data_IF_921093409607
#
_entry.id   IF_921093409607
#
_cell.length_a   1.000
_cell.length_b   1.000
_cell.length_c   1.000
_cell.angle_alpha   90.00
_cell.angle_beta   90.00
_cell.angle_gamma   90.00
#
_symmetry.space_group_name_H-M   'P 1'
#
loop_
_entity.id
_entity.type
_entity.pdbx_description
1 polymer ?
#
# COMPACT_ATOMS: atom_id res chain seq x y z
N UNK A 1 13.86 -18.67 3.11
CA UNK A 1 14.18 -17.07 3.53
C UNK A 1 13.73 -16.85 5.37
N UNK A 2 14.71 -16.48 5.88
CA UNK A 2 14.67 -16.07 7.63
C UNK A 2 14.15 -15.14 7.59
N UNK A 3 13.23 -13.98 8.47
CA UNK A 3 12.51 -13.18 8.75
C UNK A 3 13.31 -13.29 10.25
N UNK A 4 14.34 -12.18 10.07
CA UNK A 4 15.68 -11.86 11.23
C UNK A 4 15.19 -10.18 11.80
N UNK A 5 14.68 -9.49 11.28
CA UNK A 5 13.98 -8.37 11.97
C UNK A 5 12.83 -7.77 11.16
N UNK A 6 11.82 -6.89 11.71
CA UNK A 6 11.00 -6.16 11.21
C UNK A 6 11.16 -4.74 11.78
N UNK A 7 11.12 -3.63 11.05
CA UNK A 7 10.87 -2.22 11.32
C UNK A 7 10.12 -1.73 11.00
N UNK A 8 9.03 -1.25 12.03
CA UNK A 8 7.69 -0.34 11.66
C UNK A 8 7.85 1.21 11.74
N UNK A 9 7.92 2.14 10.94
CA UNK A 9 7.61 3.44 10.94
C UNK A 9 6.48 4.00 10.05
N UNK A 10 6.31 5.10 10.74
CA UNK A 10 5.03 5.75 10.60
C UNK A 10 5.75 7.11 9.47
N UNK A 11 5.00 7.53 8.52
CA UNK A 11 5.19 8.53 7.57
C UNK A 11 4.30 9.34 7.44
N UNK A 12 4.50 10.64 7.86
CA UNK A 12 3.65 11.59 7.11
C UNK A 12 3.86 12.05 5.78
N UNK A 13 2.84 11.90 5.10
CA UNK A 13 3.00 12.63 3.40
C UNK A 13 1.27 13.35 3.29
N UNK A 14 2.23 14.93 2.51
CA UNK A 14 1.27 15.57 2.34
C UNK A 14 1.14 15.64 0.63
N UNK A 15 -0.18 15.43 0.10
CA UNK A 15 -1.02 15.00 -1.18
C UNK A 15 -0.49 16.54 -1.95
N UNK A 16 0.32 16.01 -3.06
CA UNK A 16 0.04 17.85 -3.92
C UNK A 16 -0.65 18.36 -4.33
N UNK A 17 -2.43 16.97 -4.14
CA UNK A 17 -3.34 18.24 -4.11
C UNK A 17 -4.69 17.77 -3.41
N UNK A 18 -5.49 18.93 -2.56
CA UNK A 18 -6.64 18.00 -1.82
C UNK A 18 -7.45 17.18 -2.55
N UNK A 19 -7.13 15.90 -2.35
CA UNK A 19 -7.62 14.63 -2.74
C UNK A 19 -9.55 14.54 -1.67
N UNK A 20 -10.77 14.59 -2.69
CA UNK A 20 -11.85 14.66 -2.38
C UNK A 20 -12.69 13.84 -3.06
N UNK A 21 -13.25 12.92 -1.81
CA UNK A 21 -14.84 12.29 -2.35
C UNK A 21 -15.95 12.35 -1.58
N UNK A 22 -16.87 11.80 -1.81
CA UNK A 22 -18.34 11.76 -1.53
C UNK A 22 -18.04 11.59 0.63
N UNK A 23 -17.28 10.63 0.73
CA UNK A 23 -17.35 10.65 2.06
C UNK A 23 -16.51 12.12 3.10
N UNK A 24 -15.84 12.73 2.11
CA UNK A 24 -15.21 13.73 2.79
C UNK A 24 -13.86 13.76 1.71
N UNK A 25 -12.52 14.61 2.86
CA UNK A 25 -11.19 14.89 2.05
C UNK A 25 -10.18 14.56 2.41
N UNK A 26 -8.90 14.38 2.27
CA UNK A 26 -7.64 14.66 2.99
C UNK A 26 -6.31 15.29 1.87
N UNK A 27 -5.55 16.29 2.80
CA UNK A 27 -4.35 16.41 2.63
C UNK A 27 -3.33 15.83 2.77
N UNK A 28 -3.39 15.73 4.19
CA UNK A 28 -1.82 15.05 4.81
C UNK A 28 -2.89 13.40 5.07
N UNK A 29 -1.37 12.55 4.81
CA UNK A 29 -1.66 11.43 4.85
C UNK A 29 -0.63 10.47 6.52
N UNK A 30 -1.28 9.79 6.65
CA UNK A 30 -0.29 9.10 7.99
C UNK A 30 0.07 7.45 7.24
N UNK A 31 0.92 7.11 6.88
CA UNK A 31 1.11 5.88 6.21
C UNK A 31 2.36 4.94 7.12
N UNK A 32 1.93 3.50 7.00
CA UNK A 32 3.03 3.03 7.73
C UNK A 32 3.86 1.96 6.83
N UNK A 33 5.14 2.01 6.98
CA UNK A 33 6.30 1.74 5.84
C UNK A 33 6.59 0.79 6.93
N UNK A 34 6.70 -0.43 6.55
CA UNK A 34 7.23 -1.61 6.75
C UNK A 34 8.36 -2.15 6.01
N UNK A 35 9.56 -2.57 6.78
CA UNK A 35 10.76 -2.93 6.21
C UNK A 35 11.03 -4.67 6.79
N UNK A 36 10.80 -5.46 6.27
CA UNK A 36 11.33 -6.95 6.52
C UNK A 36 13.10 -7.05 6.72
N UNK A 37 13.74 -7.74 7.15
CA UNK A 37 15.13 -8.41 6.84
C UNK A 37 15.48 -9.18 7.02
N UNK A 38 16.26 -10.01 6.71
CA UNK A 38 16.24 -11.75 6.93
C UNK A 38 17.83 -12.00 5.65
N UNK A 39 18.84 -12.93 5.88
CA UNK A 39 19.63 -13.44 4.98
C UNK A 39 20.21 -12.46 4.33
N UNK A 40 20.31 -10.66 4.59
CA UNK A 40 20.78 -10.04 4.21
C UNK A 40 20.56 -9.44 3.17
N UNK A 41 18.96 -9.50 3.43
CA UNK A 41 18.63 -8.39 2.19
C UNK A 41 17.56 -7.54 2.96
N UNK A 42 16.38 -7.20 2.27
CA UNK A 42 15.60 -6.33 2.75
C UNK A 42 14.12 -6.50 1.84
N UNK A 43 13.17 -6.04 2.61
CA UNK A 43 11.51 -6.05 1.80
C UNK A 43 11.01 -4.73 2.26
N UNK A 44 9.93 -4.23 1.30
CA UNK A 44 9.23 -3.18 2.23
C UNK A 44 8.18 -3.62 1.13
N UNK A 45 7.27 -2.77 2.49
CA UNK A 45 5.66 -2.71 2.46
C UNK A 45 5.06 -1.91 2.99
N UNK A 46 4.26 -1.13 2.62
CA UNK A 46 3.17 -0.24 2.83
C UNK A 46 1.77 -0.51 3.13
N UNK A 47 1.79 -0.21 4.64
CA UNK A 47 -0.28 -0.11 5.31
C UNK A 47 -0.78 1.13 4.52
N UNK A 48 -1.28 1.27 3.97
CA UNK A 48 -2.90 2.67 3.78
C UNK A 48 -3.76 2.90 4.47
N UNK A 49 -4.09 2.55 6.13
CA UNK A 49 -5.02 2.64 6.28
C UNK A 49 -5.24 3.71 6.45
N UNK A 50 -6.22 5.08 6.46
CA UNK A 50 -6.90 6.25 6.94
C UNK A 50 -6.28 6.48 8.31
N UNK A 51 -6.43 7.75 8.92
CA UNK A 51 -6.28 7.93 10.06
C UNK A 51 -7.60 7.92 10.74
N UNK A 52 -8.72 7.90 9.97
CA UNK A 52 -9.83 7.78 10.61
C UNK A 52 -10.72 6.51 10.17
N UNK A 53 -11.64 5.80 10.45
CA UNK A 53 -12.55 4.57 10.11
C UNK A 53 -13.70 5.05 9.06
N UNK A 54 -13.40 6.03 8.42
CA UNK A 54 -14.49 6.80 7.54
C UNK A 54 -14.55 6.19 6.24
N UNK A 55 -13.34 5.43 5.80
CA UNK A 55 -13.97 4.61 4.66
C UNK A 55 -13.56 3.18 5.00
N UNK A 56 -12.76 2.46 5.76
CA UNK A 56 -12.87 1.29 6.19
C UNK A 56 -12.67 1.52 8.09
N UNK A 57 -12.78 0.18 8.38
CA UNK A 57 -13.08 -0.36 9.74
C UNK A 57 -11.41 0.21 10.59
N UNK A 58 -10.41 -0.30 9.72
CA UNK A 58 -8.82 -0.34 9.86
C UNK A 58 -8.69 1.28 9.74
N UNK A 59 -7.70 1.53 10.83
CA UNK A 59 -6.79 3.32 10.98
C UNK A 59 -5.85 2.72 11.41
N UNK A 60 -4.93 4.01 10.89
CA UNK A 60 -3.19 4.26 11.14
C UNK A 60 -3.27 3.10 12.15
N UNK A 61 -3.87 3.76 13.49
CA UNK A 61 -3.66 3.42 14.64
C UNK A 61 -3.72 2.11 14.99
N UNK A 62 -4.95 1.68 14.14
CA UNK A 62 -5.17 0.07 14.73
C UNK A 62 -4.56 -0.52 14.13
N UNK A 63 -3.94 -0.48 12.88
CA UNK A 63 -3.22 -1.00 11.92
C UNK A 63 -1.37 -1.45 13.12
N UNK A 64 -0.91 -0.09 13.43
CA UNK A 64 0.36 0.00 13.93
C UNK A 64 -0.16 -0.99 15.32
N UNK A 65 -0.92 -1.26 16.08
CA UNK A 65 -1.12 -1.84 17.27
C UNK A 65 -1.27 -3.40 17.00
N UNK A 66 -2.09 -3.65 15.90
CA UNK A 66 -2.11 -4.99 15.28
C UNK A 66 -0.60 -5.65 14.87
N UNK A 67 -0.09 -4.67 13.94
CA UNK A 67 1.01 -5.33 13.99
C UNK A 67 2.29 -4.82 14.61
N UNK A 68 2.56 -4.70 15.59
CA UNK A 68 3.42 -4.39 16.28
C UNK A 68 3.35 -5.31 17.43
N UNK A 69 1.81 -5.54 17.55
CA UNK A 69 2.06 -6.17 19.23
C UNK A 69 1.21 -8.10 18.66
N UNK A 70 1.29 -8.05 17.90
CA UNK A 70 0.25 -8.97 17.23
C UNK A 70 1.01 -9.87 15.97
N UNK A 71 1.21 -9.16 14.44
CA UNK A 71 1.59 -9.67 13.80
C UNK A 71 3.01 -9.86 13.95
N UNK A 72 3.92 -8.65 13.56
CA UNK A 72 5.27 -8.94 13.35
C UNK A 72 6.18 -9.64 14.76
N UNK A 73 5.19 -9.95 16.09
CA UNK A 73 6.21 -11.12 16.91
C UNK A 73 5.85 -12.36 16.51
N UNK A 74 4.75 -12.51 15.48
CA UNK A 74 4.11 -13.86 15.63
C UNK A 74 5.44 -14.34 14.11
N UNK A 75 5.83 -13.64 13.08
CA UNK A 75 6.62 -13.21 12.15
C UNK A 75 7.92 -13.48 12.09
N UNK A 76 8.37 -12.60 13.41
CA UNK A 76 10.75 -12.30 13.24
C UNK A 76 10.32 -13.76 13.83
N UNK A 77 11.59 -14.36 13.62
CA UNK A 77 12.24 -15.37 13.78
C UNK A 77 11.74 -16.77 12.85
N UNK A 78 10.54 -16.38 12.00
CA UNK A 78 10.14 -17.71 10.85
C UNK A 78 10.76 -17.81 9.67
N UNK A 79 11.06 -19.04 9.31
CA UNK A 79 11.73 -19.59 8.01
C UNK A 79 10.47 -19.86 7.25
N UNK A 80 10.78 -19.39 6.04
CA UNK A 80 9.62 -18.74 5.10
C UNK A 80 10.08 -20.03 3.46
N UNK A 81 8.98 -20.51 3.26
CA UNK A 81 9.26 -21.55 2.57
C UNK A 81 9.01 -20.85 0.88
N UNK A 82 7.92 -19.90 1.19
CA UNK A 82 7.80 -19.23 -0.34
C UNK A 82 7.04 -17.63 0.50
N UNK A 83 6.86 -16.59 -0.32
CA UNK A 83 6.77 -15.20 0.32
C UNK A 83 5.43 -15.49 1.01
N UNK A 84 4.38 -16.04 0.68
CA UNK A 84 2.92 -16.21 1.05
C UNK A 84 2.54 -16.64 2.57
N UNK A 85 3.83 -17.44 2.61
CA UNK A 85 3.83 -18.34 4.03
C UNK A 85 3.88 -17.04 5.37
N UNK A 86 4.05 -15.87 4.80
CA UNK A 86 4.60 -15.15 5.78
C UNK A 86 3.29 -14.95 6.64
N UNK A 87 2.55 -15.23 5.81
CA UNK A 87 0.84 -14.81 6.89
C UNK A 87 0.57 -16.09 7.58
N UNK A 88 0.83 -17.57 7.60
CA UNK A 88 1.00 -18.69 8.25
C UNK A 88 0.61 -18.55 9.56
N UNK A 89 1.65 -17.93 10.28
CA UNK A 89 1.56 -17.86 11.99
C UNK A 89 0.07 -16.92 11.89
N UNK A 90 0.03 -15.91 11.53
CA UNK A 90 -1.48 -14.68 11.56
C UNK A 90 -2.67 -15.16 11.41
N UNK A 91 -3.03 -16.15 10.50
CA UNK A 91 -3.75 -16.84 10.15
C UNK A 91 -5.33 -16.30 10.74
N UNK A 92 -5.21 -16.57 12.17
CA UNK A 92 -5.65 -16.64 13.18
C UNK A 92 -6.68 -15.23 13.75
N UNK A 93 -5.97 -13.94 12.91
CA UNK A 93 -6.07 -12.73 13.25
C UNK A 93 -7.34 -12.38 12.24
N UNK A 94 -8.36 -12.07 12.96
CA UNK A 94 -9.73 -11.67 11.76
C UNK A 94 -9.44 -10.32 11.34
N UNK A 95 -9.96 -10.14 10.19
CA UNK A 95 -9.93 -8.88 9.46
C UNK A 95 -8.32 -8.31 9.17
N UNK A 96 -8.01 -7.00 9.59
CA UNK A 96 -6.74 -6.35 8.95
C UNK A 96 -5.85 -6.65 7.96
N UNK A 97 -6.95 -6.60 6.94
CA UNK A 97 -6.59 -7.04 5.36
C UNK A 97 -5.24 -6.11 5.29
N UNK A 98 -4.77 -4.58 5.65
CA UNK A 98 -4.02 -3.70 5.44
C UNK A 98 -3.31 -3.94 6.35
N UNK A 99 -3.25 -4.32 7.41
CA UNK A 99 -2.16 -4.79 8.04
C UNK A 99 -0.92 -6.14 7.49
N UNK A 100 -2.03 -6.66 6.94
CA UNK A 100 -1.34 -7.69 7.03
C UNK A 100 -0.75 -8.13 5.26
N UNK A 101 -1.46 -7.16 4.38
CA UNK A 101 -0.90 -6.79 3.18
C UNK A 101 0.38 -6.15 3.38
N UNK A 102 0.80 -5.15 4.28
CA UNK A 102 2.01 -4.66 4.31
C UNK A 102 3.42 -5.89 4.76
N UNK A 103 2.81 -7.06 5.42
CA UNK A 103 3.74 -7.31 5.99
C UNK A 103 3.67 -8.76 4.23
N UNK A 104 3.04 -9.01 3.70
CA UNK A 104 2.99 -10.61 2.75
C UNK A 104 3.82 -9.33 1.48
N UNK A 105 3.59 -7.75 0.98
CA UNK A 105 4.20 -6.93 0.58
C UNK A 105 5.81 -7.01 0.41
N UNK A 106 6.00 -6.47 1.80
CA UNK A 106 7.70 -6.63 2.31
C UNK A 106 8.32 -7.87 1.79
N UNK A 107 6.76 -9.07 2.24
CA UNK A 107 7.65 -10.67 1.80
C UNK A 107 8.16 -10.77 0.60
N UNK A 108 6.92 -10.67 -0.93
CA UNK A 108 7.28 -10.46 -1.82
C UNK A 108 8.38 -9.58 -2.73
N UNK A 109 8.40 -8.70 -1.85
CA UNK A 109 9.55 -7.63 -2.40
C UNK A 109 11.02 -8.56 -2.07
N UNK A 110 11.24 -8.44 -0.91
CA UNK A 110 12.33 -9.35 -0.15
C UNK A 110 12.79 -10.79 -1.45
N UNK A 111 11.47 -11.48 -1.16
CA UNK A 111 12.15 -12.40 -2.30
C UNK A 111 12.00 -12.16 -3.61
N UNK A 112 11.85 -11.10 -4.12
CA UNK A 112 11.95 -11.24 -5.37
C UNK A 112 13.70 -10.61 -5.24
N UNK A 113 14.00 -9.57 -4.48
CA UNK A 113 15.58 -9.31 -4.37
C UNK A 113 16.40 -10.17 -4.40
N UNK A 114 15.95 -11.37 -3.36
CA UNK A 114 16.71 -12.77 -3.14
C UNK A 114 17.28 -13.72 -4.85
N UNK A 115 15.77 -13.39 -5.94
CA UNK A 115 16.13 -13.88 -7.27
C UNK A 115 16.74 -13.18 -7.60
N UNK A 116 16.61 -11.06 -7.59
CA UNK A 116 17.58 -10.71 -8.58
C UNK A 116 16.92 -10.14 -9.69
N UNK A 117 15.11 -10.37 -9.20
CA UNK A 117 13.88 -10.29 -10.65
C UNK A 117 13.33 -8.98 -10.50
N UNK A 118 12.64 -8.17 -10.75
CA UNK A 118 11.96 -7.64 -10.44
C UNK A 118 10.63 -7.85 -9.93
N UNK A 119 9.74 -7.19 -8.61
CA UNK A 119 8.69 -7.82 -8.13
C UNK A 119 7.53 -8.33 -9.41
N UNK A 120 7.63 -7.08 -10.30
CA UNK A 120 6.71 -7.56 -11.50
C UNK A 120 7.05 -8.92 -11.96
N UNK A 121 8.45 -9.01 -12.07
CA UNK A 121 8.28 -10.77 -12.88
C UNK A 121 8.22 -11.89 -12.23
N UNK A 122 8.41 -11.58 -10.37
CA UNK A 122 8.09 -12.50 -9.31
C UNK A 122 6.91 -12.84 -9.36
N UNK A 123 5.87 -12.11 -9.56
CA UNK A 123 4.64 -12.41 -9.17
C UNK A 123 4.05 -12.31 -11.09
N UNK A 124 4.80 -13.08 -11.61
CA UNK A 124 3.93 -13.50 -13.12
C UNK A 124 3.57 -12.20 -14.38
N UNK A 125 4.13 -10.96 -13.56
CA UNK A 125 4.23 -10.09 -14.75
C UNK A 125 4.82 -10.49 -16.13
N UNK A 126 4.09 -9.80 -17.30
CA UNK A 126 4.64 -10.00 -18.56
C UNK A 126 4.63 -9.31 -19.22
N UNK A 127 4.07 -7.83 -19.09
CA UNK A 127 3.86 -6.55 -19.98
C UNK A 127 5.06 -5.34 -19.88
N UNK A 128 6.22 -4.92 -20.26
CA UNK A 128 6.60 -3.86 -20.19
C UNK A 128 5.78 -2.54 -19.61
N UNK A 129 4.97 -2.61 -20.37
CA UNK A 129 3.67 -1.44 -19.77
C UNK A 129 2.55 -0.96 -19.74
N UNK A 130 1.84 -1.23 -18.65
CA UNK A 130 0.58 -0.82 -18.81
C UNK A 130 -0.15 0.54 -18.96
N UNK A 131 -1.19 0.27 -19.52
CA UNK A 131 -1.85 1.49 -19.90
C UNK A 131 -2.52 1.98 -18.34
N UNK A 132 -3.15 3.10 -18.32
CA UNK A 132 -3.34 3.84 -17.01
C UNK A 132 -4.11 4.86 -17.05
N UNK A 133 -4.93 4.67 -16.23
CA UNK A 133 -5.86 6.20 -16.16
C UNK A 133 -5.90 7.18 -14.78
N UNK A 134 -6.02 8.59 -14.73
CA UNK A 134 -6.30 9.22 -14.32
C UNK A 134 -7.56 9.52 -13.57
N UNK A 135 -7.63 9.59 -12.24
CA UNK A 135 -8.76 10.34 -11.36
C UNK A 135 -8.68 11.36 -11.04
N UNK A 136 -9.99 11.99 -11.40
CA UNK A 136 -9.99 13.85 -11.02
C UNK A 136 -11.44 13.01 -9.59
N UNK A 137 -10.96 14.24 -8.47
CA UNK A 137 -11.23 14.27 -7.30
C UNK A 137 -12.57 15.20 -7.52
N UNK A 138 -13.53 15.72 -7.01
CA UNK A 138 -14.17 16.65 -6.77
C UNK A 138 -13.94 18.30 -6.74
N UNK A 139 -14.30 18.58 -7.76
CA UNK A 139 -14.15 19.85 -8.06
C UNK A 139 -15.43 20.88 -7.47
N UNK A 140 -14.93 22.22 -7.25
CA UNK A 140 -15.69 23.49 -6.86
C UNK A 140 -16.86 23.88 -7.98
N UNK A 141 -16.28 23.61 -9.24
CA UNK A 141 -16.52 24.45 -10.56
C UNK A 141 -16.46 23.05 -11.85
N UNK A 142 -17.04 23.36 -12.81
CA UNK A 142 -17.49 22.84 -13.80
C UNK A 142 -16.25 22.84 -14.68
N UNK A 143 -15.65 24.48 -14.70
CA UNK A 143 -14.62 24.67 -15.40
C UNK A 143 -13.32 24.45 -14.93
N UNK A 144 -13.54 23.87 -13.80
CA UNK A 144 -12.34 23.51 -12.89
C UNK A 144 -11.90 22.20 -13.28
N UNK A 145 -13.16 21.01 -13.43
CA UNK A 145 -13.31 19.94 -13.90
C UNK A 145 -12.79 19.79 -15.39
N UNK A 146 -13.26 20.49 -16.31
CA UNK A 146 -12.81 20.73 -17.44
C UNK A 146 -11.20 20.77 -17.60
N UNK A 147 -10.76 22.09 -17.23
CA UNK A 147 -9.03 22.09 -17.32
C UNK A 147 -8.68 21.24 -16.74
N UNK A 148 -8.64 20.61 -15.41
CA UNK A 148 -8.01 19.63 -14.56
C UNK A 148 -8.38 18.40 -15.96
N UNK A 149 -9.05 17.75 -16.52
CA UNK A 149 -9.59 16.78 -17.56
C UNK A 149 -8.78 17.06 -18.73
N UNK A 150 -8.79 18.11 -19.41
CA UNK A 150 -8.00 18.70 -20.39
C UNK A 150 -6.66 18.72 -20.18
N UNK A 151 -6.47 19.20 -19.24
CA UNK A 151 -4.29 18.66 -18.74
C UNK A 151 -4.48 17.39 -18.84
N UNK A 152 -5.39 16.05 -18.70
CA UNK A 152 -4.80 14.92 -17.96
C UNK A 152 -4.95 14.28 -19.72
N UNK A 153 -6.08 14.82 -20.58
CA UNK A 153 -6.38 14.35 -22.11
C UNK A 153 -4.75 14.75 -23.24
N UNK A 154 -4.21 16.28 -22.63
CA UNK A 154 -2.47 16.17 -23.37
C UNK A 154 -1.98 16.01 -22.78
N UNK A 155 -1.10 15.50 -21.54
CA UNK A 155 -0.66 14.78 -20.77
C UNK A 155 -0.80 13.06 -21.65
N UNK A 156 -1.63 12.96 -22.08
CA UNK A 156 -1.76 11.91 -22.83
C UNK A 156 -2.42 10.41 -22.42
N UNK A 157 -3.31 11.21 -21.37
CA UNK A 157 -4.31 9.48 -20.30
C UNK A 157 -5.57 9.40 -21.33
N UNK A 158 -5.30 8.14 -21.67
CA UNK A 158 -6.29 7.63 -22.66
C UNK A 158 -7.69 7.65 -21.99
N UNK A 159 -7.70 7.70 -20.51
CA UNK A 159 -8.94 7.48 -19.66
C UNK A 159 -8.85 8.34 -18.72
N UNK A 160 -9.76 9.11 -18.28
CA UNK A 160 -10.14 10.17 -17.03
C UNK A 160 -11.14 9.48 -16.64
N UNK A 161 -11.02 9.36 -14.95
CA UNK A 161 -12.07 9.03 -14.32
C UNK A 161 -12.69 10.42 -13.30
N UNK A 162 -14.11 10.74 -13.47
CA UNK A 162 -14.53 11.61 -12.83
C UNK A 162 -15.02 11.38 -12.03
N UNK A 163 -14.93 11.87 -10.50
CA UNK A 163 -15.97 11.34 -9.43
C UNK A 163 -17.30 12.63 -9.32
N UNK A 164 -18.36 12.12 -9.17
CA UNK A 164 -19.91 12.92 -9.23
C UNK A 164 -20.00 12.94 -7.40
N UNK A 165 -21.01 13.88 -7.40
CA UNK A 165 -21.65 13.48 -6.01
C UNK A 165 -22.86 13.19 -6.20
#
# INVERSE_FOLDING_TARGET
MKIERATLREIPLRLKEFFQISSGGSQDRRILLLTLEGDGLQGWGECVASADPSYAYETTDTSWHILTDFILPSVVGTELHSPEAVLDPVWWIRGHGMAKAAVEMASWDMAARADGVSLSQKIGGVRDRVPVGVSVGIKDTDEELHDQVQGFIEDGYARVKIKVK
#
